data_IF_136712746958
#
_entry.id   IF_136712746958
#
_cell.length_a   1.000
_cell.length_b   1.000
_cell.length_c   1.000
_cell.angle_alpha   90.00
_cell.angle_beta   90.00
_cell.angle_gamma   90.00
#
_symmetry.space_group_name_H-M   'P 1'
#
loop_
_entity.id
_entity.type
_entity.pdbx_description
1 polymer ?
#
# COMPACT_ATOMS: atom_id res chain seq x y z
N UNK A 1 38.92 -7.94 -28.45
CA UNK A 1 37.48 -7.18 -28.60
C UNK A 1 36.81 -7.74 -29.64
N UNK A 2 35.65 -7.74 -29.35
CA UNK A 2 34.77 -9.07 -30.18
C UNK A 2 34.39 -8.54 -31.02
N UNK A 3 34.23 -9.08 -32.40
CA UNK A 3 34.25 -8.36 -33.55
C UNK A 3 32.54 -8.29 -34.33
N UNK A 4 31.64 -8.73 -33.55
CA UNK A 4 30.30 -8.54 -34.07
C UNK A 4 29.83 -7.05 -32.49
N UNK A 5 29.28 -5.74 -33.17
CA UNK A 5 28.76 -4.67 -33.04
C UNK A 5 27.68 -4.90 -32.25
N UNK A 6 26.67 -5.70 -32.81
CA UNK A 6 25.63 -6.15 -32.43
C UNK A 6 25.48 -7.02 -30.49
N UNK A 7 26.44 -7.31 -30.75
CA UNK A 7 26.76 -8.37 -29.81
C UNK A 7 27.18 -7.06 -28.50
N UNK A 8 27.89 -6.66 -28.93
CA UNK A 8 28.47 -5.15 -27.70
C UNK A 8 27.44 -3.98 -27.49
N UNK A 9 26.26 -3.94 -27.98
CA UNK A 9 24.95 -3.48 -28.09
C UNK A 9 24.23 -3.80 -27.29
N UNK A 10 24.04 -5.23 -27.49
CA UNK A 10 23.13 -6.50 -26.56
C UNK A 10 24.11 -6.58 -25.10
N UNK A 11 25.31 -6.69 -25.02
CA UNK A 11 26.13 -6.48 -24.12
C UNK A 11 25.65 -5.00 -23.08
N UNK A 12 25.67 -4.10 -23.34
CA UNK A 12 25.64 -2.87 -22.97
C UNK A 12 24.09 -2.18 -22.72
N UNK A 13 23.20 -2.79 -23.24
CA UNK A 13 21.64 -2.87 -22.93
C UNK A 13 21.41 -4.18 -21.53
N UNK A 14 22.18 -5.50 -21.63
CA UNK A 14 21.89 -5.92 -20.33
C UNK A 14 22.74 -5.29 -19.23
N UNK A 15 23.99 -4.43 -19.54
CA UNK A 15 24.82 -3.88 -18.68
C UNK A 15 24.13 -2.61 -17.59
N UNK A 16 23.00 -2.27 -18.84
CA UNK A 16 22.51 -1.19 -17.99
C UNK A 16 20.98 -1.64 -17.29
N UNK A 17 20.76 -2.80 -17.31
CA UNK A 17 19.69 -3.46 -16.54
C UNK A 17 20.34 -4.14 -15.38
N UNK A 18 20.97 -4.59 -15.17
CA UNK A 18 21.87 -4.40 -13.84
C UNK A 18 22.41 -3.67 -13.00
N UNK A 19 21.95 -2.03 -13.20
CA UNK A 19 21.58 -1.20 -12.20
C UNK A 19 19.99 -1.45 -12.15
N UNK A 20 19.92 -2.51 -11.52
CA UNK A 20 18.81 -2.89 -10.77
C UNK A 20 18.99 -1.98 -9.61
N UNK A 21 18.37 -0.45 -9.34
CA UNK A 21 18.54 0.30 -8.35
C UNK A 21 18.00 -0.79 -7.06
N UNK A 22 18.69 -1.13 -6.29
CA UNK A 22 18.39 -1.66 -4.97
C UNK A 22 18.38 -0.80 -3.79
N UNK A 23 18.45 0.49 -4.75
CA UNK A 23 17.48 1.49 -3.25
C UNK A 23 16.19 0.82 -2.60
N UNK A 24 16.45 0.88 -1.65
CA UNK A 24 15.41 0.48 -0.83
C UNK A 24 14.57 1.61 -0.48
N UNK A 25 13.17 1.55 -1.60
CA UNK A 25 12.45 2.61 -1.51
C UNK A 25 11.80 2.05 0.41
N UNK A 26 12.47 3.34 1.36
CA UNK A 26 11.26 3.11 2.06
C UNK A 26 10.36 4.31 2.23
N UNK A 27 9.15 3.81 2.50
CA UNK A 27 8.18 4.21 1.91
C UNK A 27 8.24 4.90 4.07
N UNK A 28 8.20 6.75 3.85
CA UNK A 28 7.94 7.12 4.85
C UNK A 28 6.47 7.95 4.99
N UNK A 29 5.85 7.16 5.89
CA UNK A 29 4.00 7.08 6.32
C UNK A 29 4.62 7.92 7.80
N UNK A 30 3.69 8.93 7.73
CA UNK A 30 3.24 9.57 9.05
C UNK A 30 2.04 8.49 10.18
N UNK A 31 2.30 8.72 11.10
CA UNK A 31 1.75 7.96 12.15
C UNK A 31 0.45 7.67 11.87
N UNK A 32 -0.50 8.65 11.68
CA UNK A 32 -1.86 8.49 11.36
C UNK A 32 -2.04 7.60 9.60
N UNK A 33 -1.11 7.40 9.11
CA UNK A 33 -1.00 6.96 8.02
C UNK A 33 -0.73 5.49 8.03
N UNK A 34 0.24 5.13 9.02
CA UNK A 34 0.65 4.03 9.70
C UNK A 34 -0.63 3.32 10.67
N UNK A 35 -1.14 3.94 11.16
CA UNK A 35 -2.67 2.96 11.93
C UNK A 35 -3.34 3.06 10.95
N UNK A 36 -4.20 3.41 9.70
CA UNK A 36 -4.63 3.23 8.77
C UNK A 36 -4.76 2.05 7.69
N UNK A 37 -3.05 2.32 7.64
CA UNK A 37 -2.72 0.97 6.90
C UNK A 37 -2.83 0.00 7.74
N UNK A 38 -2.64 -0.21 8.98
CA UNK A 38 -2.66 -1.16 9.79
C UNK A 38 -4.26 -1.95 10.05
N UNK A 39 -4.56 -1.08 10.05
CA UNK A 39 -5.75 -1.17 10.30
C UNK A 39 -6.82 -2.20 8.73
N UNK A 40 -6.12 -1.34 8.06
CA UNK A 40 -7.26 -1.81 6.43
C UNK A 40 -5.90 -3.20 6.04
N UNK A 41 -4.76 -3.22 6.91
CA UNK A 41 -4.28 -4.61 6.52
C UNK A 41 -4.86 -5.88 7.08
N UNK A 42 -5.18 -5.87 8.60
CA UNK A 42 -6.28 -6.14 8.92
C UNK A 42 -7.79 -6.89 8.25
N UNK A 43 -8.48 -5.63 7.79
CA UNK A 43 -9.39 -6.00 7.35
C UNK A 43 -9.29 -6.53 5.73
N UNK A 44 -8.60 -6.51 5.16
CA UNK A 44 -7.85 -7.27 4.31
C UNK A 44 -7.79 -8.61 3.93
N UNK A 45 -6.70 -8.85 5.32
CA UNK A 45 -6.48 -10.03 6.13
C UNK A 45 -7.98 -10.93 6.05
N UNK A 46 -8.58 -10.40 6.95
CA UNK A 46 -10.26 -10.93 7.55
C UNK A 46 -10.55 -11.47 5.88
N UNK A 47 -10.38 -10.28 4.43
CA UNK A 47 -11.42 -10.59 3.79
C UNK A 47 -10.41 -11.77 2.95
N UNK A 48 -9.24 -12.07 2.87
CA UNK A 48 -8.19 -13.71 2.11
C UNK A 48 -8.83 -14.76 3.46
N UNK A 49 -9.09 -14.49 4.66
CA UNK A 49 -9.17 -15.88 5.18
C UNK A 49 -10.68 -16.06 5.45
N UNK A 50 -11.86 -15.07 4.94
CA UNK A 50 -12.54 -15.83 4.72
C UNK A 50 -13.23 -15.99 3.04
N UNK A 51 -12.34 -16.06 2.32
CA UNK A 51 -12.27 -16.67 1.32
C UNK A 51 -12.98 -15.78 -0.20
N UNK A 52 -12.86 -14.43 0.66
CA UNK A 52 -13.41 -13.41 -0.29
C UNK A 52 -12.53 -13.06 -1.46
N UNK A 53 -11.79 -12.97 -0.88
CA UNK A 53 -10.25 -13.00 -2.27
C UNK A 53 -9.73 -13.98 -3.10
N UNK A 54 -10.65 -13.74 -4.47
CA UNK A 54 -9.66 -14.67 -5.54
C UNK A 54 -9.16 -14.28 -6.78
N UNK A 55 -8.08 -15.24 -7.12
CA UNK A 55 -6.98 -14.33 -7.88
C UNK A 55 -7.88 -13.09 -8.96
N UNK A 56 -7.26 -12.23 -9.04
CA UNK A 56 -8.03 -11.07 -9.95
C UNK A 56 -8.60 -9.57 -9.42
N UNK A 57 -8.56 -10.21 -8.13
CA UNK A 57 -9.65 -9.44 -7.02
C UNK A 57 -8.70 -8.82 -6.07
N UNK A 58 -7.64 -9.04 -6.06
CA UNK A 58 -6.98 -8.49 -4.70
C UNK A 58 -6.82 -6.52 -4.56
N UNK A 59 -6.68 -6.17 -6.02
CA UNK A 59 -6.47 -4.69 -5.89
C UNK A 59 -8.08 -3.91 -5.25
N UNK A 60 -9.15 -4.89 -5.79
CA UNK A 60 -10.60 -4.27 -5.11
C UNK A 60 -10.79 -4.08 -3.74
N UNK A 61 -10.09 -5.45 -2.94
CA UNK A 61 -10.44 -6.14 -1.81
C UNK A 61 -9.29 -5.44 -1.23
N UNK A 62 -8.09 -5.00 -1.08
CA UNK A 62 -7.91 -3.61 -0.93
C UNK A 62 -7.98 -2.47 -0.72
N UNK A 63 -8.44 -1.77 -1.91
CA UNK A 63 -9.29 -0.47 -2.16
C UNK A 63 -10.20 -0.42 -0.76
N UNK A 64 -11.53 -1.66 -0.65
CA UNK A 64 -12.31 -2.03 -0.07
C UNK A 64 -11.74 -1.82 1.26
N UNK A 65 -10.76 -2.02 1.64
CA UNK A 65 -10.04 -2.27 2.65
C UNK A 65 -9.44 -0.98 3.72
N UNK A 66 -8.87 -0.20 2.35
CA UNK A 66 -8.35 1.03 2.84
C UNK A 66 -9.55 2.05 3.09
N UNK A 67 -10.71 1.94 2.57
CA UNK A 67 -11.55 2.81 2.04
C UNK A 67 -12.44 2.25 3.50
N UNK A 68 -12.78 1.36 4.14
CA UNK A 68 -13.01 1.25 5.44
C UNK A 68 -12.24 1.34 6.40
N UNK A 69 -10.95 1.57 6.78
CA UNK A 69 -10.63 1.77 7.99
C UNK A 69 -10.39 3.63 7.67
N UNK A 70 -10.48 4.26 6.48
CA UNK A 70 -10.78 5.44 6.67
C UNK A 70 -12.14 6.30 6.73
N UNK A 71 -13.11 5.76 6.63
CA UNK A 71 -14.62 5.28 7.11
C UNK A 71 -14.25 5.14 8.94
N UNK A 72 -13.85 4.39 9.04
CA UNK A 72 -13.87 3.76 10.61
C UNK A 72 -13.38 5.32 11.51
N UNK A 73 -12.16 5.57 10.71
CA UNK A 73 -11.25 6.57 11.03
C UNK A 73 -12.29 8.01 11.56
N UNK A 74 -12.86 8.34 10.49
CA UNK A 74 -13.92 9.75 10.63
C UNK A 74 -15.06 9.56 11.28
N UNK A 75 -15.36 8.13 11.54
CA UNK A 75 -16.30 8.40 12.56
C UNK A 75 -16.54 7.99 14.03
N UNK A 76 -15.26 7.97 14.49
CA UNK A 76 -14.78 7.69 15.47
C UNK A 76 -13.95 9.17 15.75
N UNK A 77 -13.69 10.14 14.98
CA UNK A 77 -13.37 11.65 14.96
C UNK A 77 -14.47 12.31 15.28
N UNK A 78 -15.76 11.99 14.60
CA UNK A 78 -17.14 12.34 14.57
C UNK A 78 -17.82 12.37 16.20
N UNK A 79 -17.17 11.53 16.64
CA UNK A 79 -17.89 10.42 17.89
C UNK A 79 -17.75 11.03 19.18
N UNK A 80 -15.94 11.64 18.92
CA UNK A 80 -15.37 12.26 19.82
C UNK A 80 -15.81 13.66 19.68
N UNK A 81 -15.93 14.18 19.07
CA UNK A 81 -16.48 16.00 18.75
C UNK A 81 -17.94 15.97 19.08
N UNK A 82 -18.77 15.07 18.57
CA UNK A 82 -20.24 15.15 19.55
C UNK A 82 -19.91 14.80 21.23
N UNK A 83 -19.29 13.96 21.54
CA UNK A 83 -19.39 13.51 23.00
C UNK A 83 -18.53 14.71 23.67
N UNK A 84 -17.46 15.92 23.33
CA UNK A 84 -16.84 16.73 23.66
C UNK A 84 -17.88 18.33 23.97
N UNK A 85 -18.74 18.21 22.72
CA UNK A 85 -19.42 19.09 22.67
C UNK A 85 -20.81 18.96 24.14
N UNK A 86 -21.15 17.75 24.19
CA UNK A 86 -22.15 17.35 25.12
C UNK A 86 -22.04 17.55 26.48
N UNK A 87 -20.10 17.58 26.47
CA UNK A 87 -19.83 17.68 28.31
C UNK A 87 -19.88 19.57 28.38
N UNK A 88 -19.67 20.11 27.34
CA UNK A 88 -19.08 21.56 27.48
C UNK A 88 -20.54 21.88 27.44
N UNK A 89 -21.71 21.96 27.36
CA UNK A 89 -23.46 22.12 27.79
C UNK A 89 -24.06 22.34 28.54
#
# INVERSE_FOLDING_TARGET
MSENPDLDKIMSIMARRSKQDTGRYFIDLQSSEKAILSTAANIYSAYITSGKVTSGQEEEFISKSVNAAIKMALRIEKLIADAEEEHSA
#
